data_IF_294629620340
#
_entry.id   IF_294629620340
#
_cell.length_a   1.000
_cell.length_b   1.000
_cell.length_c   1.000
_cell.angle_alpha   90.00
_cell.angle_beta   90.00
_cell.angle_gamma   90.00
#
_symmetry.space_group_name_H-M   'P 1'
#
loop_
_entity.id
_entity.type
_entity.pdbx_description
1 polymer ?
#
# COMPACT_ATOMS: atom_id res chain seq x y z
N UNK A 1 11.84 16.01 13.58
CA UNK A 1 11.50 14.95 14.66
C UNK A 1 10.28 14.02 13.88
N UNK A 2 10.77 12.13 14.57
CA UNK A 2 9.81 11.33 13.68
C UNK A 2 9.14 10.44 14.57
N UNK A 3 7.42 10.65 13.81
CA UNK A 3 6.64 10.13 14.56
C UNK A 3 6.61 8.44 14.44
N UNK A 4 6.57 7.76 15.21
CA UNK A 4 6.46 6.27 15.34
C UNK A 4 4.81 5.72 15.37
N UNK A 5 4.48 5.04 14.81
CA UNK A 5 2.77 4.23 14.53
C UNK A 5 2.77 3.14 14.93
N UNK A 6 2.25 2.37 15.53
CA UNK A 6 2.47 1.02 15.95
C UNK A 6 1.41 0.45 14.89
N UNK A 7 1.39 -0.90 14.68
CA UNK A 7 1.19 -1.86 13.74
C UNK A 7 1.40 -3.33 13.72
N UNK A 8 0.41 -4.03 13.26
CA UNK A 8 0.49 -5.25 12.85
C UNK A 8 1.54 -5.65 11.50
N UNK A 9 2.72 -6.45 11.97
CA UNK A 9 3.33 -7.22 10.74
C UNK A 9 2.28 -8.03 9.81
N UNK A 10 2.24 -8.26 9.02
CA UNK A 10 1.62 -9.23 7.80
C UNK A 10 2.86 -9.68 7.38
N UNK A 11 3.25 -8.74 6.09
CA UNK A 11 4.80 -9.30 5.59
C UNK A 11 6.14 -8.86 5.85
N UNK A 12 6.95 -9.32 6.21
CA UNK A 12 8.20 -8.90 6.47
C UNK A 12 9.15 -7.87 5.72
N UNK A 13 9.68 -7.15 6.22
CA UNK A 13 10.61 -6.76 5.47
C UNK A 13 10.39 -4.52 6.03
N UNK A 14 11.47 -3.88 5.43
CA UNK A 14 11.42 -2.39 5.38
C UNK A 14 11.41 -1.92 4.19
N UNK A 15 10.61 -0.64 4.06
CA UNK A 15 11.16 0.46 2.87
C UNK A 15 9.91 1.72 3.09
N UNK A 16 11.23 2.55 2.58
CA UNK A 16 10.69 4.04 2.16
C UNK A 16 10.62 4.67 1.00
N UNK A 17 9.30 5.51 1.14
CA UNK A 17 8.87 6.24 0.04
C UNK A 17 7.91 7.02 0.29
N UNK A 18 7.56 8.00 -0.74
CA UNK A 18 6.48 8.61 -0.48
C UNK A 18 5.19 7.87 -0.56
N UNK A 19 3.77 8.24 0.44
CA UNK A 19 2.55 7.92 0.56
C UNK A 19 1.78 8.11 -0.02
N UNK A 20 1.00 7.48 -0.72
CA UNK A 20 -0.08 7.37 -1.66
C UNK A 20 -1.25 7.02 -0.95
N UNK A 21 -2.11 7.86 -0.51
CA UNK A 21 -3.10 7.08 0.59
C UNK A 21 -4.27 7.63 -0.02
N UNK A 22 -5.51 6.77 0.13
CA UNK A 22 -6.91 6.50 -0.36
C UNK A 22 -7.83 6.16 0.85
N UNK A 23 -8.89 6.44 1.13
CA UNK A 23 -9.73 6.26 1.93
C UNK A 23 -10.67 4.68 0.84
N UNK A 24 -10.37 4.74 -0.17
CA UNK A 24 -10.98 3.81 -0.82
C UNK A 24 -10.58 2.17 -1.10
N UNK A 25 -11.13 1.39 -1.00
CA UNK A 25 -10.49 -0.04 -1.51
C UNK A 25 -10.35 -0.15 -3.10
N UNK A 26 -9.39 -0.70 -3.66
CA UNK A 26 -8.97 -0.63 -4.83
C UNK A 26 -8.81 -2.40 -5.22
N UNK A 27 -9.83 -2.65 -6.46
CA UNK A 27 -9.65 -3.83 -7.31
C UNK A 27 -8.13 -3.96 -8.49
N UNK A 28 -7.34 -4.88 -7.81
CA UNK A 28 -6.31 -4.90 -8.39
C UNK A 28 -6.19 -5.57 -9.55
N UNK A 29 -6.98 -6.00 -10.10
CA UNK A 29 -7.39 -7.02 -11.38
C UNK A 29 -8.19 -5.77 -12.39
N UNK A 30 -9.00 -5.34 -11.80
CA UNK A 30 -9.90 -4.00 -12.25
C UNK A 30 -9.54 -2.93 -12.66
N UNK A 31 -9.36 -2.14 -11.87
CA UNK A 31 -8.84 -0.64 -11.55
C UNK A 31 -7.42 -0.29 -12.44
N UNK A 32 -6.53 -1.31 -12.72
CA UNK A 32 -5.46 -1.00 -12.79
C UNK A 32 -4.88 -1.24 -14.59
N UNK A 33 -4.75 -0.10 -15.62
CA UNK A 33 -4.01 -0.21 -16.60
C UNK A 33 -2.46 -1.03 -16.92
N UNK A 34 -2.82 -2.31 -17.68
CA UNK A 34 -1.96 -2.86 -17.63
C UNK A 34 -0.82 -2.45 -18.61
N UNK A 35 -0.74 -1.16 -19.24
CA UNK A 35 -0.08 -0.78 -20.00
C UNK A 35 1.10 0.06 -19.39
N UNK A 36 -0.25 1.56 -18.97
CA UNK A 36 0.75 2.55 -18.11
C UNK A 36 1.19 2.42 -16.82
N UNK A 37 0.26 1.36 -16.18
CA UNK A 37 0.28 1.07 -14.49
C UNK A 37 -0.11 2.07 -13.54
N UNK A 38 -1.51 2.35 -14.14
CA UNK A 38 -2.14 3.76 -13.15
C UNK A 38 -3.21 3.19 -13.40
N UNK A 39 -4.19 3.50 -12.09
CA UNK A 39 -5.43 3.58 -11.41
C UNK A 39 -6.25 4.12 -12.61
N UNK A 40 -7.02 3.53 -13.54
CA UNK A 40 -7.57 3.64 -14.95
C UNK A 40 -9.11 3.96 -14.49
N UNK A 41 -9.61 3.87 -12.97
CA UNK A 41 -11.06 3.97 -12.21
C UNK A 41 -11.18 5.24 -12.23
N UNK A 42 -12.51 6.13 -13.37
CA UNK A 42 -12.59 7.66 -13.35
C UNK A 42 -13.15 7.55 -12.41
N UNK A 43 -13.74 6.62 -11.37
CA UNK A 43 -14.60 7.33 -9.89
C UNK A 43 -13.80 6.78 -8.92
N UNK A 44 -12.62 6.09 -9.10
CA UNK A 44 -11.74 6.40 -8.37
C UNK A 44 -10.72 7.73 -7.81
N UNK A 45 -10.76 8.29 -6.26
CA UNK A 45 -9.77 9.47 -5.76
C UNK A 45 -8.59 8.97 -6.30
N UNK A 46 -7.83 8.08 -6.56
CA UNK A 46 -6.38 7.35 -7.17
C UNK A 46 -6.57 8.10 -8.68
N UNK A 47 -7.18 8.03 -9.14
CA UNK A 47 -7.86 8.22 -11.22
C UNK A 47 -6.28 8.83 -11.19
N UNK A 48 -5.69 8.16 -12.69
CA UNK A 48 -4.79 8.41 -13.06
C UNK A 48 -3.01 8.73 -12.19
N UNK A 49 -3.24 8.26 -11.04
CA UNK A 49 -2.13 7.90 -10.58
C UNK A 49 -1.18 6.60 -10.16
N UNK A 50 -0.38 6.63 -10.25
CA UNK A 50 0.67 5.39 -10.09
C UNK A 50 0.99 4.84 -8.88
N UNK A 51 1.19 3.91 -8.54
CA UNK A 51 1.72 3.11 -7.17
C UNK A 51 3.32 3.24 -7.34
N UNK A 52 3.54 3.25 -8.30
CA UNK A 52 5.29 3.00 -8.39
C UNK A 52 5.93 3.78 -7.22
N UNK A 53 6.78 2.65 -6.52
CA UNK A 53 7.66 3.27 -5.37
C UNK A 53 7.24 3.93 -4.75
N UNK A 54 5.85 3.79 -4.68
CA UNK A 54 4.95 4.92 -3.80
C UNK A 54 5.05 4.32 -2.28
N UNK A 55 4.75 4.51 -1.43
CA UNK A 55 4.15 3.28 0.12
C UNK A 55 2.48 3.59 -0.07
N UNK A 56 1.87 2.62 -0.59
CA UNK A 56 0.30 2.34 -0.41
C UNK A 56 -0.19 2.70 0.53
N UNK A 57 -1.33 3.21 1.40
CA UNK A 57 -2.01 3.75 2.24
C UNK A 57 -3.63 3.46 2.03
N UNK A 58 -3.98 2.01 2.27
CA UNK A 58 -5.39 1.87 1.71
C UNK A 58 -5.96 0.97 2.69
N UNK A 59 -7.57 0.92 2.77
CA UNK A 59 -8.31 0.28 3.60
C UNK A 59 -8.57 -1.18 3.44
N UNK A 60 -8.56 -1.99 1.99
CA UNK A 60 -8.38 -3.18 2.00
C UNK A 60 -8.39 -3.26 0.01
N UNK A 61 -8.23 -4.40 0.03
CA UNK A 61 -8.80 -4.78 -2.04
C UNK A 61 -10.25 -5.23 -1.78
N UNK A 62 -10.20 -5.24 -2.92
CA UNK A 62 -11.97 -5.92 -3.50
C UNK A 62 -11.54 -6.69 -4.71
N UNK A 63 -12.76 -7.59 -5.20
CA UNK A 63 -12.57 -8.19 -6.37
C UNK A 63 -12.33 -9.55 -6.18
N UNK A 64 -11.48 -10.17 -7.10
CA UNK A 64 -11.60 -11.67 -7.20
C UNK A 64 -10.55 -12.01 -6.75
N UNK A 65 -9.82 -13.26 -6.05
CA UNK A 65 -8.91 -13.50 -5.35
C UNK A 65 -7.51 -13.41 -6.38
N UNK A 66 -7.90 -13.15 -7.92
CA UNK A 66 -6.85 -13.48 -8.81
C UNK A 66 -6.23 -11.87 -8.80
N UNK A 67 -7.06 -11.08 -8.04
CA UNK A 67 -6.05 -9.19 -7.71
C UNK A 67 -4.67 -10.01 -7.06
N UNK A 68 -4.61 -10.91 -6.50
CA UNK A 68 -2.95 -11.10 -5.87
C UNK A 68 -2.14 -11.50 -6.92
N UNK A 69 -2.59 -12.22 -7.81
CA UNK A 69 -1.54 -12.26 -9.01
C UNK A 69 -1.37 -11.02 -9.85
N UNK A 70 -2.26 -10.02 -9.96
CA UNK A 70 -2.48 -8.54 -10.53
C UNK A 70 -1.10 -7.61 -9.13
N UNK A 71 -1.12 -7.69 -8.05
CA UNK A 71 0.12 -7.14 -7.58
C UNK A 71 1.13 -7.25 -7.60
N UNK A 72 1.45 -9.12 -7.99
CA UNK A 72 2.31 -9.75 -8.37
C UNK A 72 3.08 -9.19 -10.07
N UNK A 73 2.35 -8.98 -10.86
CA UNK A 73 2.58 -8.56 -12.00
C UNK A 73 3.35 -7.06 -12.02
N UNK A 74 2.34 -6.61 -11.16
CA UNK A 74 3.16 -5.19 -10.94
C UNK A 74 4.26 -4.80 -10.17
N UNK A 75 4.32 -5.77 -9.84
CA UNK A 75 6.03 -6.02 -9.07
C UNK A 75 7.10 -6.38 -9.75
N UNK A 76 6.76 -7.42 -10.95
CA UNK A 76 7.52 -8.24 -11.71
C UNK A 76 7.69 -6.90 -13.00
N UNK A 77 6.84 -5.86 -13.64
CA UNK A 77 6.70 -4.82 -14.07
C UNK A 77 7.28 -3.41 -13.43
N UNK A 78 7.91 -3.93 -12.29
CA UNK A 78 8.61 -2.43 -11.40
C UNK A 78 7.90 -1.52 -11.47
N UNK A 79 6.26 -1.65 -11.50
CA UNK A 79 5.37 -0.87 -11.11
C UNK A 79 4.71 -0.81 -9.71
N UNK A 80 5.05 -1.88 -9.09
CA UNK A 80 4.48 -1.86 -7.47
C UNK A 80 5.24 -0.91 -6.72
N UNK A 81 3.85 -0.77 -5.35
CA UNK A 81 4.59 0.08 -4.47
C UNK A 81 5.74 -0.80 -3.42
N UNK A 82 6.41 -0.13 -3.09
CA UNK A 82 7.67 -0.20 -2.50
C UNK A 82 6.87 -1.34 -1.02
N UNK A 83 5.63 -0.64 -0.08
CA UNK A 83 5.65 -0.86 0.76
C UNK A 83 4.04 -0.54 0.74
N UNK A 84 3.03 -1.67 1.71
CA UNK A 84 1.69 -1.24 1.73
C UNK A 84 1.63 -1.22 3.00
N UNK A 85 0.39 -0.27 3.62
CA UNK A 85 -0.27 0.00 5.00
C UNK A 85 -1.73 -0.24 4.99
N UNK A 86 -2.81 -1.37 5.11
CA UNK A 86 -4.16 -1.62 5.07
C UNK A 86 -3.94 -0.74 6.22
N UNK A 87 -5.24 0.66 6.50
CA UNK A 87 -5.67 1.02 7.38
C UNK A 87 -6.28 0.24 8.22
N UNK A 88 -7.28 -0.81 7.49
CA UNK A 88 -8.24 -1.67 8.26
C UNK A 88 -7.28 -3.06 8.38
N UNK A 89 -7.96 -4.11 9.09
CA UNK A 89 -7.19 -5.53 9.04
C UNK A 89 -7.13 -5.74 7.41
N UNK A 90 -6.20 -6.43 6.89
CA UNK A 90 -5.32 -6.58 5.34
C UNK A 90 -6.31 -7.92 5.61
N UNK A 91 -6.76 -7.78 3.93
CA UNK A 91 -7.61 -8.87 2.94
C UNK A 91 -6.36 -9.88 2.87
N UNK A 92 -7.17 -11.45 2.60
CA UNK A 92 -6.33 -12.24 1.61
C UNK A 92 -5.67 -11.65 0.75
N UNK A 93 -6.40 -10.94 -0.01
CA UNK A 93 -5.99 -10.90 -1.52
C UNK A 93 -4.31 -9.28 -0.82
N UNK A 94 -4.50 -8.68 -0.72
CA UNK A 94 -3.70 -7.70 -0.41
C UNK A 94 -2.53 -8.58 0.57
N UNK A 95 -2.85 -9.59 1.22
CA UNK A 95 -1.51 -10.32 2.05
C UNK A 95 -1.21 -11.13 1.24
N UNK A 96 -1.92 -12.18 0.53
CA UNK A 96 -0.98 -12.97 -0.80
C UNK A 96 -0.71 -12.69 -1.59
N UNK A 97 -0.93 -11.33 -2.08
CA UNK A 97 -0.37 -10.91 -3.35
C UNK A 97 0.59 -10.15 -2.97
N UNK A 98 0.95 -9.16 -1.67
CA UNK A 98 2.37 -8.93 -0.87
C UNK A 98 3.45 -9.70 -0.63
N UNK A 99 2.85 -11.07 0.14
CA UNK A 99 3.50 -12.01 0.54
C UNK A 99 4.64 -12.71 -0.95
N UNK A 100 3.64 -13.17 -1.59
CA UNK A 100 4.40 -13.69 -3.02
C UNK A 100 5.34 -12.67 -3.54
N UNK A 101 4.95 -11.38 -3.74
CA UNK A 101 5.82 -10.38 -4.42
C UNK A 101 6.55 -10.03 -3.62
N UNK A 102 7.17 -10.48 -2.04
CA UNK A 102 7.84 -9.44 -1.10
C UNK A 102 8.07 -8.15 -0.68
N UNK A 103 6.79 -7.56 -0.86
CA UNK A 103 6.21 -6.29 -0.09
C UNK A 103 6.08 -6.19 1.26
N UNK A 104 6.72 -5.65 1.82
CA UNK A 104 6.45 -5.32 2.97
C UNK A 104 5.14 -4.94 3.31
N UNK A 105 4.42 -5.63 4.26
CA UNK A 105 2.94 -5.44 4.57
C UNK A 105 2.26 -5.24 5.80
N UNK A 106 1.94 -3.96 6.55
CA UNK A 106 1.36 -3.54 7.61
C UNK A 106 -0.20 -3.63 7.85
N UNK A 107 -0.52 -3.55 8.76
CA UNK A 107 -1.85 -3.57 8.90
C UNK A 107 -2.54 -3.03 10.16
N UNK A 108 -3.80 -2.53 10.55
CA UNK A 108 -4.10 -2.15 11.95
C UNK A 108 -3.37 -0.79 12.65
N UNK A 109 -3.31 0.21 12.05
CA UNK A 109 -2.05 1.01 12.66
C UNK A 109 -2.63 1.77 14.00
N UNK A 110 -1.80 1.73 15.08
CA UNK A 110 -2.98 2.57 16.61
C UNK A 110 -3.53 3.72 16.20
N UNK A 111 -3.05 4.70 15.12
CA UNK A 111 -3.48 6.01 15.41
C UNK A 111 -4.57 6.06 13.76
N UNK A 112 -5.22 6.69 13.27
CA UNK A 112 -5.58 7.08 12.02
C UNK A 112 -4.67 7.64 11.57
N UNK A 113 -4.34 6.99 10.60
CA UNK A 113 -3.25 7.30 9.19
C UNK A 113 -3.62 8.57 8.69
N UNK A 114 -5.45 8.69 8.23
CA UNK A 114 -5.54 10.09 7.21
C UNK A 114 -5.15 11.21 8.52
N UNK A 115 -5.11 11.61 9.62
CA UNK A 115 -4.92 12.16 10.31
C UNK A 115 -3.52 12.56 10.35
N UNK A 116 -2.97 11.87 9.98
CA UNK A 116 -1.16 11.87 10.37
C UNK A 116 -0.51 11.62 9.25
N UNK A 117 -0.19 10.80 8.25
CA UNK A 117 -0.36 10.47 6.98
C UNK A 117 -1.57 10.77 5.87
N UNK A 118 -0.80 11.64 4.78
CA UNK A 118 -1.08 12.50 3.74
C UNK A 118 -0.10 12.31 2.19
N UNK A 119 -0.69 12.11 1.05
CA UNK A 119 -0.27 11.87 0.02
C UNK A 119 0.98 12.72 0.07
N UNK A 120 1.70 12.32 -0.43
CA UNK A 120 3.54 12.89 -0.97
C UNK A 120 4.52 12.87 0.57
N UNK A 121 3.91 12.48 1.95
CA UNK A 121 5.07 12.64 3.18
C UNK A 121 5.50 11.40 2.84
N UNK A 122 7.10 11.42 3.17
CA UNK A 122 7.85 10.55 3.30
C UNK A 122 7.55 9.51 4.67
N UNK A 123 7.57 8.32 4.43
CA UNK A 123 7.20 7.72 5.36
C UNK A 123 8.07 6.05 5.17
N UNK A 124 8.24 5.88 6.54
CA UNK A 124 9.25 3.83 6.12
C UNK A 124 7.89 3.20 7.26
N UNK A 125 7.85 2.01 6.52
CA UNK A 125 7.34 1.12 6.62
C UNK A 125 8.36 0.03 7.48
N UNK A 126 8.63 -0.14 8.92
CA UNK A 126 9.07 -0.91 9.20
C UNK A 126 8.71 -2.48 9.75
N UNK A 127 8.06 -3.58 8.62
CA UNK A 127 7.34 -4.09 9.18
C UNK A 127 7.94 -5.03 10.12
N UNK A 128 9.07 -5.71 10.22
CA UNK A 128 9.95 -6.10 10.90
C UNK A 128 9.80 -5.78 12.49
N UNK A 129 9.97 -4.90 12.22
CA UNK A 129 9.84 -3.88 13.79
C UNK A 129 8.22 -3.34 13.95
N UNK A 130 7.21 -3.81 13.51
CA UNK A 130 6.01 -3.62 13.45
C UNK A 130 5.88 -1.91 13.72
N UNK A 131 6.41 -1.35 12.46
CA UNK A 131 6.13 0.31 13.25
C UNK A 131 6.47 0.79 11.77
N UNK A 132 5.91 2.13 11.71
CA UNK A 132 5.49 3.06 10.46
C UNK A 132 6.08 4.04 10.91
N UNK A 133 7.11 5.23 10.37
CA UNK A 133 7.83 5.80 10.95
C UNK A 133 7.92 7.09 9.73
N UNK A 134 7.20 7.99 10.60
CA UNK A 134 6.70 9.14 9.86
C UNK A 134 8.25 10.42 9.63
N UNK A 135 8.69 10.66 8.79
CA UNK A 135 9.32 11.73 9.31
C UNK A 135 8.77 13.32 8.74
N UNK A 136 9.06 14.22 9.80
CA UNK A 136 8.62 15.53 10.03
C UNK A 136 9.84 16.33 9.95
N UNK A 137 9.33 17.47 8.84
CA UNK A 137 10.53 18.25 8.74
C UNK A 137 11.07 19.66 10.18
#
# INVERSE_FOLDING_TARGET
MNFQINCRRIVGGSSSGKALVTKQPINFLAMIDTIKYIIKDRNHELYGKSMKDAILVFPHAIGSSVGAYAIYSLKISGAAPRAVVCSNKADIITASGCAISNIPLVDMPEKLLSSAIITGLEINVDADNKKIIIQTV
#
